data_IF_810580371732
#
_entry.id   IF_810580371732
#
_cell.length_a   1.000
_cell.length_b   1.000
_cell.length_c   1.000
_cell.angle_alpha   90.00
_cell.angle_beta   90.00
_cell.angle_gamma   90.00
#
_symmetry.space_group_name_H-M   'P 1'
#
loop_
_entity.id
_entity.type
_entity.pdbx_description
1 polymer ?
#
# COMPACT_ATOMS: atom_id res chain seq x y z
N UNK A 1 8.15 21.58 -1.51
CA UNK A 1 7.96 20.34 -0.90
C UNK A 1 9.01 20.02 -0.02
N UNK A 2 8.49 19.11 1.33
CA UNK A 2 9.13 19.01 2.02
C UNK A 2 9.94 17.35 1.86
N UNK A 3 11.06 17.08 2.19
CA UNK A 3 12.23 16.05 2.22
C UNK A 3 11.40 14.63 2.38
N UNK A 4 10.92 15.02 3.67
CA UNK A 4 10.07 13.86 4.56
C UNK A 4 8.57 13.15 3.85
N UNK A 5 8.33 14.36 3.08
CA UNK A 5 6.66 14.12 1.95
C UNK A 5 7.47 13.13 0.67
N UNK A 6 8.48 13.70 0.16
CA UNK A 6 9.22 13.08 -0.78
C UNK A 6 9.52 11.51 -0.70
N UNK A 7 10.28 11.55 0.64
CA UNK A 7 10.42 10.24 1.16
C UNK A 7 9.37 9.40 1.13
N UNK A 8 7.95 9.48 1.86
CA UNK A 8 7.08 9.19 2.22
C UNK A 8 6.71 8.60 0.53
N UNK A 9 6.14 9.32 -0.16
CA UNK A 9 5.83 9.07 -1.13
C UNK A 9 6.68 8.09 -2.64
N UNK A 10 8.09 8.02 -2.12
CA UNK A 10 9.36 7.13 -2.37
C UNK A 10 9.01 5.76 -1.88
N UNK A 11 8.93 5.68 -0.45
CA UNK A 11 8.76 4.14 0.26
C UNK A 11 7.54 4.25 -0.02
N UNK A 12 6.10 4.70 -0.86
CA UNK A 12 5.50 4.39 -1.00
C UNK A 12 5.06 3.55 -2.81
N UNK A 13 5.93 4.21 -2.90
CA UNK A 13 6.10 3.63 -4.54
C UNK A 13 7.12 2.67 -4.64
N UNK A 14 8.06 2.43 -3.89
CA UNK A 14 9.38 1.57 -3.74
C UNK A 14 8.63 -0.37 -3.25
N UNK A 15 8.14 -0.04 -1.72
CA UNK A 15 7.97 -0.89 -0.70
C UNK A 15 7.15 -2.04 -1.48
N UNK A 16 6.22 -1.47 -2.23
CA UNK A 16 4.96 -2.59 -2.84
C UNK A 16 5.87 -3.31 -4.04
N UNK A 17 6.62 -2.58 -4.46
CA UNK A 17 7.32 -3.26 -5.75
C UNK A 17 8.38 -4.54 -5.11
N UNK A 18 8.98 -4.04 -4.17
CA UNK A 18 9.78 -4.98 -3.27
C UNK A 18 8.89 -5.97 -2.65
N UNK A 19 8.15 -5.95 -2.00
CA UNK A 19 7.45 -6.66 -1.51
C UNK A 19 6.52 -7.92 -2.41
N UNK A 20 6.27 -7.63 -3.93
CA UNK A 20 5.80 -8.57 -4.66
C UNK A 20 7.01 -8.80 -5.25
N UNK A 21 8.15 -8.29 -5.37
CA UNK A 21 9.23 -9.10 -6.68
C UNK A 21 9.92 -10.34 -5.31
N UNK A 22 9.97 -10.15 -4.07
CA UNK A 22 10.39 -10.82 -2.98
C UNK A 22 9.42 -11.85 -3.21
N UNK A 23 7.90 -11.49 -2.92
CA UNK A 23 6.81 -13.28 -3.25
C UNK A 23 7.09 -13.57 -4.33
N UNK A 24 7.01 -12.80 -5.60
CA UNK A 24 7.27 -13.89 -7.18
C UNK A 24 8.69 -14.71 -6.65
N UNK A 25 10.07 -14.19 -5.91
CA UNK A 25 11.48 -15.06 -5.76
C UNK A 25 10.86 -16.08 -5.13
N UNK A 26 10.08 -16.25 -4.19
CA UNK A 26 9.20 -17.54 -3.19
C UNK A 26 8.64 -18.09 -3.98
N UNK A 27 7.67 -17.77 -4.63
CA UNK A 27 6.76 -18.42 -5.60
C UNK A 27 7.35 -19.40 -6.49
N UNK A 28 8.36 -18.50 -7.02
CA UNK A 28 9.02 -19.24 -8.34
C UNK A 28 9.89 -20.54 -7.96
N UNK A 29 10.60 -20.63 -6.19
CA UNK A 29 11.11 -21.71 -5.93
C UNK A 29 9.60 -22.97 -5.61
N UNK A 30 8.56 -22.74 -5.65
CA UNK A 30 7.45 -23.51 -5.40
C UNK A 30 6.65 -23.59 -6.60
N UNK A 31 6.92 -23.97 -7.67
CA UNK A 31 6.51 -23.62 -9.03
C UNK A 31 5.02 -23.40 -8.60
N UNK A 32 4.50 -22.14 -8.06
CA UNK A 32 3.06 -21.86 -8.31
C UNK A 32 3.20 -20.50 -9.07
N UNK A 33 3.77 -20.21 -10.18
CA UNK A 33 3.55 -19.72 -11.65
C UNK A 33 3.57 -18.32 -11.16
N UNK A 34 4.17 -17.41 -10.50
CA UNK A 34 3.65 -16.11 -10.05
C UNK A 34 5.14 -15.26 -11.07
N UNK A 35 5.15 -14.96 -11.97
CA UNK A 35 6.00 -14.94 -12.63
C UNK A 35 6.03 -12.84 -12.92
N UNK A 36 6.82 -12.65 -13.71
CA UNK A 36 7.41 -10.83 -13.96
C UNK A 36 6.18 -10.57 -13.89
N UNK A 37 5.30 -10.75 -14.94
CA UNK A 37 3.85 -9.57 -15.17
C UNK A 37 3.08 -9.77 -13.92
N UNK A 38 2.74 -11.11 -13.29
CA UNK A 38 1.90 -10.64 -12.19
C UNK A 38 2.53 -9.82 -11.13
N UNK A 39 3.99 -9.75 -11.01
CA UNK A 39 5.06 -9.30 -9.65
C UNK A 39 4.28 -7.40 -10.06
N UNK A 40 4.73 -7.18 -11.41
CA UNK A 40 4.04 -6.05 -11.85
C UNK A 40 2.79 -5.41 -11.68
N UNK A 41 2.05 -6.23 -11.91
CA UNK A 41 0.38 -5.95 -11.55
C UNK A 41 0.15 -5.41 -9.66
N UNK A 42 0.58 -6.51 -9.31
CA UNK A 42 0.06 -6.44 -8.06
C UNK A 42 1.45 -5.11 -7.02
N UNK A 43 2.68 -5.37 -8.05
CA UNK A 43 3.89 -4.18 -7.49
C UNK A 43 2.78 -2.51 -7.59
N UNK A 44 2.36 -2.43 -8.74
CA UNK A 44 1.48 -1.30 -9.38
C UNK A 44 0.60 -0.92 -8.44
N UNK A 45 -0.56 -1.88 -8.46
CA UNK A 45 -1.69 -1.80 -7.65
C UNK A 45 -1.58 -1.32 -6.14
N UNK A 46 -0.53 -2.15 -5.51
CA UNK A 46 0.29 -2.08 -4.24
C UNK A 46 0.56 -0.12 -4.54
N UNK A 47 1.37 -0.23 -5.06
CA UNK A 47 1.76 1.60 -5.05
C UNK A 47 1.00 2.35 -5.43
N UNK A 48 -0.08 2.47 -5.86
CA UNK A 48 -1.05 3.37 -6.55
C UNK A 48 -2.14 3.52 -4.93
N UNK A 49 -2.13 2.63 -4.47
CA UNK A 49 -3.16 2.07 -3.46
C UNK A 49 -2.11 2.90 -1.94
N UNK A 50 -1.10 2.53 -1.91
CA UNK A 50 -0.28 3.20 -0.71
C UNK A 50 0.30 5.09 -1.46
N UNK A 51 -0.06 5.63 -2.79
CA UNK A 51 0.13 6.97 -2.76
C UNK A 51 -0.67 7.28 -2.50
N UNK A 52 -2.15 6.75 -2.47
CA UNK A 52 -3.20 7.24 -2.02
C UNK A 52 -3.40 7.72 -0.46
N UNK A 53 -2.80 6.25 -0.10
CA UNK A 53 -2.82 6.58 1.55
C UNK A 53 -1.59 7.49 2.24
N UNK A 54 -0.23 7.98 1.16
CA UNK A 54 0.53 8.68 2.30
C UNK A 54 -0.37 9.94 1.78
N UNK A 55 -0.86 10.18 0.37
CA UNK A 55 -1.63 11.67 0.40
C UNK A 55 -2.39 11.99 1.65
N UNK A 56 -3.43 10.95 1.54
CA UNK A 56 -4.77 11.12 2.75
C UNK A 56 -3.89 10.95 4.20
N UNK A 57 -2.85 10.47 4.57
CA UNK A 57 -2.25 10.58 5.98
C UNK A 57 -1.05 11.50 5.65
N UNK A 58 -0.94 12.16 5.19
CA UNK A 58 0.35 13.50 4.96
C UNK A 58 0.11 14.46 5.86
N UNK A 59 -1.04 15.20 5.93
CA UNK A 59 -2.01 15.71 7.02
C UNK A 59 -1.77 15.32 8.57
N UNK A 60 -2.12 13.81 8.41
CA UNK A 60 -2.17 13.73 9.94
C UNK A 60 -0.54 13.36 10.58
N UNK A 61 0.05 13.04 10.25
CA UNK A 61 1.91 12.94 10.19
C UNK A 61 2.55 14.38 10.57
N UNK A 62 2.32 15.31 9.20
CA UNK A 62 2.33 16.34 9.78
C UNK A 62 2.36 16.98 11.10
N UNK A 63 0.93 16.87 11.52
CA UNK A 63 0.17 17.59 12.23
C UNK A 63 1.06 17.02 13.54
N UNK A 64 1.33 15.56 13.66
CA UNK A 64 1.92 15.16 14.76
C UNK A 64 3.01 15.70 14.96
N UNK A 65 4.17 15.68 13.70
CA UNK A 65 5.40 15.97 13.43
C UNK A 65 5.75 17.43 14.41
N UNK A 66 4.68 18.46 14.04
CA UNK A 66 4.64 19.74 14.84
C UNK A 66 4.08 19.52 16.00
N UNK A 67 3.87 18.49 16.68
CA UNK A 67 3.57 18.02 17.97
C UNK A 67 4.80 17.41 18.50
N UNK A 68 5.49 17.46 18.30
CA UNK A 68 6.47 15.92 18.77
C UNK A 68 6.75 15.23 19.17
N UNK A 69 5.29 14.28 18.01
CA UNK A 69 4.98 13.32 18.77
C UNK A 69 5.40 12.16 17.62
N UNK A 70 5.58 10.74 18.24
CA UNK A 70 5.71 9.55 17.46
C UNK A 70 4.55 9.52 16.64
N UNK A 71 4.43 8.53 15.38
CA UNK A 71 3.82 8.42 14.15
C UNK A 71 3.30 6.94 13.94
N UNK A 72 3.31 6.38 14.42
CA UNK A 72 3.09 4.93 14.50
C UNK A 72 1.55 4.46 14.35
N UNK A 73 1.11 5.15 15.10
CA UNK A 73 -0.82 5.15 14.41
C UNK A 73 -1.18 5.55 13.15
N UNK A 74 -0.13 6.61 12.50
CA UNK A 74 -0.28 7.36 11.24
C UNK A 74 0.14 6.38 10.02
N UNK A 75 1.28 5.19 10.41
CA UNK A 75 1.37 4.24 9.74
C UNK A 75 0.76 3.27 9.77
N UNK A 76 -0.08 3.05 10.76
CA UNK A 76 -1.07 1.78 10.97
C UNK A 76 -2.21 1.93 9.82
N UNK A 77 -2.62 3.36 9.92
CA UNK A 77 -3.69 4.04 9.26
C UNK A 77 -3.48 3.59 7.92
N UNK A 78 -2.20 3.74 7.42
CA UNK A 78 -1.48 4.25 5.91
C UNK A 78 -1.67 2.60 5.88
N UNK A 79 -1.20 1.60 6.00
CA UNK A 79 -1.37 0.12 5.74
C UNK A 79 -2.90 0.10 5.83
N UNK A 80 -3.72 0.31 6.49
CA UNK A 80 -4.96 -0.13 6.45
C UNK A 80 -5.55 0.39 4.91
N UNK A 81 -5.35 1.38 4.76
CA UNK A 81 -6.15 2.02 3.61
C UNK A 81 -5.25 1.53 2.70
N UNK A 82 -4.08 1.33 2.72
CA UNK A 82 -3.58 0.44 1.74
C UNK A 82 -3.62 -0.43 1.28
N UNK A 83 -4.19 -1.65 2.02
CA UNK A 83 -4.97 -2.91 1.98
C UNK A 83 -6.00 -2.97 1.63
N UNK A 84 -7.11 -1.58 1.89
CA UNK A 84 -8.01 -1.92 1.61
C UNK A 84 -8.45 -1.10 -0.11
N UNK A 85 -8.01 -0.30 -0.25
CA UNK A 85 -7.89 -0.04 -1.79
C UNK A 85 -7.07 -1.09 -2.54
N UNK A 86 -6.11 -1.93 -2.36
CA UNK A 86 -5.37 -2.82 -3.00
C UNK A 86 -6.61 -4.20 -3.42
N UNK A 87 -7.47 -4.49 -2.29
CA UNK A 87 -8.58 -5.03 -2.80
C UNK A 87 -9.23 -5.16 -3.44
N UNK A 88 -9.79 -3.39 -3.02
CA UNK A 88 -11.25 -2.97 -4.18
C UNK A 88 -10.28 -3.18 -5.48
N UNK A 89 -9.09 -2.12 -5.68
CA UNK A 89 -8.65 -2.00 -7.08
C UNK A 89 -8.13 -3.58 -7.87
N UNK A 90 -7.65 -4.69 -7.14
CA UNK A 90 -7.34 -5.66 -7.23
C UNK A 90 -8.59 -6.81 -7.96
N UNK A 91 -10.00 -6.47 -7.28
CA UNK A 91 -11.06 -7.04 -7.34
C UNK A 91 -11.79 -6.06 -8.68
N UNK A 92 -11.54 -4.55 -9.26
CA UNK A 92 -11.75 -3.99 -10.08
C UNK A 92 -11.18 -4.66 -11.56
N UNK A 93 -9.63 -4.66 -11.11
CA UNK A 93 -9.04 -5.15 -12.28
C UNK A 93 -9.42 -6.61 -13.21
N UNK A 94 -9.54 -7.36 -11.58
CA UNK A 94 -9.80 -8.82 -12.43
C UNK A 94 -11.38 -8.92 -12.96
N UNK A 95 -12.45 -8.18 -12.55
CA UNK A 95 -13.72 -7.72 -12.97
C UNK A 95 -13.59 -7.48 -14.88
N UNK A 96 -12.68 -6.44 -14.63
CA UNK A 96 -12.56 -5.66 -16.19
C UNK A 96 -11.81 -6.19 -17.41
N UNK A 97 -11.03 -7.47 -16.74
CA UNK A 97 -10.42 -8.29 -17.07
C UNK A 97 -10.80 -10.07 -18.09
N UNK A 98 -12.10 -9.67 -16.72
CA UNK A 98 -13.18 -10.76 -17.13
C UNK A 98 -14.06 -10.08 -18.35
N UNK A 99 -14.45 -9.16 -18.25
CA UNK A 99 -15.68 -8.65 -19.05
C UNK A 99 -15.06 -7.93 -19.91
N UNK A 100 -13.60 -8.07 -20.28
CA UNK A 100 -12.89 -7.59 -21.87
C UNK A 100 -12.52 -8.69 -22.69
N UNK A 101 -12.01 -10.05 -22.01
CA UNK A 101 -12.27 -11.22 -22.62
C UNK A 101 -13.38 -12.25 -22.72
N UNK A 102 -14.20 -12.41 -21.30
CA UNK A 102 -15.70 -12.78 -21.39
C UNK A 102 -16.47 -12.03 -21.05
N UNK A 103 -17.13 -11.42 -22.37
CA UNK A 103 -18.24 -10.76 -21.29
C UNK A 103 -19.32 -11.42 -21.08
N UNK A 104 -19.90 -12.03 -21.53
CA UNK A 104 -20.88 -13.64 -20.76
C UNK A 104 -20.80 -13.79 -19.60
N UNK A 105 -19.41 -13.47 -18.85
CA UNK A 105 -19.02 -14.18 -17.97
C UNK A 105 -18.95 -13.44 -16.36
N UNK A 106 -19.35 -11.97 -16.86
CA UNK A 106 -19.70 -10.73 -15.93
C UNK A 106 -20.30 -11.60 -14.54
N UNK A 107 -19.33 -10.91 -13.67
CA UNK A 107 -19.45 -11.07 -12.73
C UNK A 107 -20.58 -10.50 -11.66
N UNK A 108 -21.77 -10.68 -10.84
CA UNK A 108 -22.83 -9.76 -10.29
C UNK A 108 -22.32 -9.28 -9.62
N UNK A 109 -22.72 -8.09 -9.13
CA UNK A 109 -22.67 -7.29 -8.15
C UNK A 109 -22.38 -7.46 -6.51
N UNK A 110 -23.09 -8.59 -6.47
CA UNK A 110 -22.53 -9.17 -5.28
C UNK A 110 -20.93 -9.80 -5.52
N UNK A 111 -20.81 -10.72 -6.47
CA UNK A 111 -19.64 -11.49 -6.68
C UNK A 111 -18.20 -10.87 -6.74
N UNK A 112 -18.47 -9.53 -6.99
CA UNK A 112 -17.63 -8.07 -6.92
C UNK A 112 -17.28 -8.21 -5.65
N UNK A 113 -18.23 -7.90 -4.88
CA UNK A 113 -18.25 -7.43 -3.11
C UNK A 113 -17.48 -8.10 -2.36
N UNK A 114 -18.29 -9.73 -2.71
CA UNK A 114 -17.74 -11.02 -1.98
C UNK A 114 -15.89 -10.98 -2.38
N UNK A 115 -15.52 -10.40 -3.71
CA UNK A 115 -14.23 -10.57 -4.25
C UNK A 115 -13.54 -9.50 -3.56
N UNK A 116 -14.22 -8.29 -3.01
CA UNK A 116 -12.93 -7.24 -2.91
C UNK A 116 -13.15 -7.75 -1.11
N UNK A 117 -14.18 -8.25 -0.52
CA UNK A 117 -14.18 -8.53 0.98
C UNK A 117 -12.89 -9.58 1.35
N UNK A 118 -12.75 -10.69 0.19
CA UNK A 118 -11.67 -11.46 -0.12
C UNK A 118 -10.55 -11.15 0.32
N UNK A 119 -10.23 -10.32 -0.70
CA UNK A 119 -8.90 -9.97 -1.58
C UNK A 119 -8.29 -8.66 -0.06
N UNK A 120 -9.29 -7.83 0.34
CA UNK A 120 -8.90 -7.41 1.64
C UNK A 120 -8.49 -8.29 2.83
N UNK A 121 -9.49 -9.02 2.96
CA UNK A 121 -8.72 -9.96 4.16
C UNK A 121 -8.11 -10.76 3.78
N UNK A 122 -7.15 -11.07 3.05
CA UNK A 122 -6.42 -12.20 2.51
C UNK A 122 -4.90 -11.06 2.68
N UNK A 123 -4.98 -9.89 2.34
CA UNK A 123 -4.33 -9.06 1.84
C UNK A 123 -3.72 -8.69 2.90
N UNK A 124 -4.51 -8.54 4.04
CA UNK A 124 -4.42 -7.79 5.70
C UNK A 124 -3.98 -8.97 6.87
N UNK A 125 -4.23 -10.23 6.15
CA UNK A 125 -3.50 -11.87 6.97
C UNK A 125 -2.74 -12.04 6.60
N UNK A 126 -2.82 -12.19 5.58
CA UNK A 126 -0.89 -12.66 4.49
C UNK A 126 0.13 -11.86 4.81
N UNK A 127 -0.29 -10.50 3.81
CA UNK A 127 0.77 -9.69 3.67
C UNK A 127 0.99 -8.22 5.31
N UNK A 128 -0.32 -8.43 5.65
CA UNK A 128 -0.59 -6.82 6.47
C UNK A 128 0.15 -7.41 8.07
N UNK A 129 0.38 -8.45 8.41
CA UNK A 129 1.35 -8.74 9.52
C UNK A 129 2.90 -8.51 9.74
N UNK A 130 3.10 -8.24 7.98
CA UNK A 130 4.89 -7.59 8.12
C UNK A 130 4.47 -5.98 7.77
N UNK A 131 3.57 -5.64 7.11
CA UNK A 131 3.58 -4.34 6.44
C UNK A 131 3.29 -3.74 7.26
N UNK A 132 2.08 -3.84 8.21
CA UNK A 132 1.61 -3.01 9.18
C UNK A 132 2.88 -2.36 10.16
N UNK A 133 3.47 -3.24 10.67
CA UNK A 133 4.84 -3.03 11.62
C UNK A 133 5.74 -2.07 10.69
N UNK A 134 5.85 -2.38 9.45
CA UNK A 134 7.00 -1.92 8.75
C UNK A 134 6.16 -0.56 8.41
N UNK A 135 5.06 0.07 8.10
CA UNK A 135 4.69 0.92 7.28
C UNK A 135 4.38 2.46 8.76
N UNK A 136 4.33 1.45 10.19
CA UNK A 136 4.67 2.14 11.25
C UNK A 136 5.51 2.33 11.50
N UNK A 137 6.95 1.49 11.40
CA UNK A 137 8.18 2.31 11.50
C UNK A 137 8.61 3.12 10.44
N UNK A 138 8.24 3.15 9.39
CA UNK A 138 8.36 4.25 8.38
C UNK A 138 7.75 5.81 8.71
N UNK A 139 6.70 5.40 8.98
CA UNK A 139 6.09 6.57 9.60
C UNK A 139 6.55 7.31 10.72
N UNK A 140 7.10 6.65 11.18
CA UNK A 140 8.01 7.37 12.60
C UNK A 140 9.55 7.80 12.64
N UNK A 141 10.00 7.04 11.31
CA UNK A 141 11.09 7.63 10.78
C UNK A 141 11.06 9.28 10.03
N UNK A 142 9.77 8.87 9.24
CA UNK A 142 9.38 10.16 8.65
C UNK A 142 9.25 11.16 9.40
N UNK A 143 8.13 11.16 10.31
CA UNK A 143 8.01 12.09 11.47
C UNK A 143 8.98 12.80 12.03
N UNK A 144 9.65 11.90 12.53
CA UNK A 144 11.62 12.55 12.94
C UNK A 144 12.20 13.57 12.08
N UNK A 145 11.70 12.58 10.80
CA UNK A 145 12.95 13.89 9.54
C UNK A 145 12.13 15.62 9.41
N UNK A 146 10.69 15.06 9.41
CA UNK A 146 9.49 16.59 9.42
C UNK A 146 9.92 17.17 10.80
N UNK A 147 10.10 16.66 12.04
CA UNK A 147 10.52 17.29 13.05
C UNK A 147 11.68 18.40 12.61
N UNK A 148 12.70 17.47 12.57
CA UNK A 148 14.13 18.18 11.77
C UNK A 148 14.24 19.22 10.84
N UNK A 149 13.19 19.39 9.50
CA UNK A 149 13.34 20.02 9.20
C UNK A 149 12.08 21.22 9.17
N UNK A 150 11.44 20.85 10.05
CA UNK A 150 10.82 22.06 11.13
C UNK A 150 11.39 23.01 12.15
N UNK A 151 12.24 22.40 12.95
CA UNK A 151 13.33 23.07 13.48
C UNK A 151 14.49 23.59 12.24
N UNK A 152 15.11 23.06 11.65
CA UNK A 152 16.19 24.14 10.94
C UNK A 152 15.11 24.92 10.00
N UNK A 153 13.98 24.96 9.76
CA UNK A 153 13.60 26.36 9.28
C UNK A 153 13.17 27.18 9.94
N UNK A 154 13.10 27.02 11.55
CA UNK A 154 12.84 28.19 12.56
C UNK A 154 13.53 28.99 12.57
N UNK A 155 15.04 28.62 12.39
CA UNK A 155 16.43 29.68 12.65
C UNK A 155 16.77 30.30 11.37
#
# INVERSE_FOLDING_TARGET
MSRARVLLHLAALVVPFAVAAVWSIIANRTDTGFDLEQTVIFGGLGALSAQVAAALRWRALDRRAHAGEGAWKAGIGMAAITHVLFGVLFAAAMNASVLWLQPEGASGARDVMLQVVFFVAVSMLVVGVATFPLTAALAQGIAALRRKELADGAR
#
